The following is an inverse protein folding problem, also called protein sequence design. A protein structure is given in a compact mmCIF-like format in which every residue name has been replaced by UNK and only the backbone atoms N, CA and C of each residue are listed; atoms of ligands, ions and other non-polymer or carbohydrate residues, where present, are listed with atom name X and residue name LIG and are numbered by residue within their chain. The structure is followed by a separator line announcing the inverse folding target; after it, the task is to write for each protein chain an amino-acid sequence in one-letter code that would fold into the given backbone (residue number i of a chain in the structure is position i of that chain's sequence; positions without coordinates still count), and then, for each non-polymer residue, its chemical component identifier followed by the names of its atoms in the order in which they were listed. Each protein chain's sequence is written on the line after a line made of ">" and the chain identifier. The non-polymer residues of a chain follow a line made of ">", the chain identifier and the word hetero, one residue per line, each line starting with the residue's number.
data_IF_643266693188
#
_entry.id   IF_643266693188
#
_cell.length_a   1.000
_cell.length_b   1.000
_cell.length_c   1.000
_cell.angle_alpha   90.00
_cell.angle_beta   90.00
_cell.angle_gamma   90.00
#
_symmetry.space_group_name_H-M   'P 1'
#
loop_
_entity.id
_entity.type
_entity.pdbx_description
1 polymer ?
#
# COMPACT_ATOMS: atom_id res chain seq x y z
N UNK A 1 6.23 -12.33 -18.05
CA UNK A 1 5.09 -11.70 -17.28
C UNK A 1 4.28 -10.84 -17.73
N UNK A 2 2.68 -12.03 -17.51
CA UNK A 2 1.74 -11.36 -17.68
C UNK A 2 1.77 -9.90 -17.05
N UNK A 3 1.54 -8.58 -17.87
CA UNK A 3 0.80 -7.44 -16.85
C UNK A 3 -0.37 -7.26 -15.95
N UNK A 4 0.13 -7.77 -15.05
CA UNK A 4 -0.83 -7.79 -13.46
C UNK A 4 -1.52 -6.45 -13.78
N UNK A 5 -2.56 -6.54 -13.49
CA UNK A 5 -4.05 -4.87 -13.45
C UNK A 5 -3.36 -4.91 -11.89
N UNK A 6 -2.96 -3.61 -11.33
CA UNK A 6 -2.77 -3.51 -9.94
C UNK A 6 -4.50 -3.07 -9.59
N UNK A 7 -4.60 -2.95 -8.45
CA UNK A 7 -6.29 -3.04 -7.94
C UNK A 7 -6.11 -2.31 -6.55
N UNK A 8 -6.67 -1.43 -6.27
CA UNK A 8 -7.13 -0.44 -4.86
C UNK A 8 -6.60 -2.41 -3.39
N UNK A 9 -7.51 -3.17 -3.87
CA UNK A 9 -7.03 -4.18 -3.00
C UNK A 9 -5.41 -4.57 -2.55
N UNK A 10 -4.71 -4.86 -3.93
CA UNK A 10 -3.61 -4.73 -4.02
C UNK A 10 -2.74 -4.09 -2.95
N UNK A 11 -2.91 -2.61 -3.25
CA UNK A 11 -2.23 -1.49 -1.97
C UNK A 11 -2.69 -1.80 -0.83
N UNK A 12 -3.89 -1.82 -0.78
CA UNK A 12 -4.25 -2.22 0.63
C UNK A 12 -3.48 -3.56 1.81
N UNK A 13 -2.89 -4.53 0.91
CA UNK A 13 -1.88 -5.69 0.89
C UNK A 13 -0.76 -5.22 1.13
N UNK A 14 -0.23 -4.29 0.49
CA UNK A 14 0.86 -3.87 1.09
C UNK A 14 0.95 -3.05 2.04
N UNK A 15 0.11 -2.60 2.53
CA UNK A 15 0.18 -1.46 3.56
C UNK A 15 -0.18 -2.46 5.27
N UNK A 16 -1.00 -3.48 4.63
CA UNK A 16 -1.60 -4.44 5.75
C UNK A 16 0.17 -5.21 6.12
N UNK A 17 0.87 -5.67 5.49
CA UNK A 17 2.23 -6.38 5.36
C UNK A 17 3.03 -5.38 6.15
N UNK A 18 3.36 -4.31 5.33
CA UNK A 18 4.08 -3.25 5.69
C UNK A 18 4.24 -2.76 7.34
N UNK A 19 2.77 -2.70 7.46
CA UNK A 19 2.61 -1.95 8.80
C UNK A 19 2.07 -3.55 9.79
N UNK A 20 2.19 -4.43 9.46
CA UNK A 20 2.49 -5.56 10.67
C UNK A 20 4.04 -6.13 10.41
N UNK A 21 5.08 -5.31 10.14
CA UNK A 21 6.50 -4.44 10.66
C UNK A 21 6.65 -5.61 9.30
N UNK A 22 6.60 -6.09 8.21
CA UNK A 22 7.47 -6.29 7.42
C UNK A 22 8.27 -5.69 6.60
N UNK A 23 9.56 -5.41 6.02
CA UNK A 23 10.49 -4.85 5.46
C UNK A 23 9.66 -4.53 3.99
N UNK A 24 10.08 -3.28 3.87
CA UNK A 24 9.52 -3.04 1.78
C UNK A 24 9.71 -4.11 1.17
N UNK A 25 11.39 -5.07 1.60
CA UNK A 25 11.91 -6.16 0.11
C UNK A 25 11.24 -7.35 0.73
N UNK A 26 10.31 -7.24 1.78
CA UNK A 26 9.48 -8.61 2.26
C UNK A 26 8.57 -8.38 1.62
N UNK A 27 7.74 -7.33 1.69
CA UNK A 27 6.39 -6.79 1.36
C UNK A 27 6.07 -7.45 -0.70
N UNK A 28 7.37 -7.03 -0.97
CA UNK A 28 8.07 -7.19 -2.41
C UNK A 28 7.80 -8.58 -2.85
N UNK A 29 8.69 -9.35 -2.28
CA UNK A 29 8.80 -10.34 -2.16
C UNK A 29 7.60 -11.51 -2.41
N UNK A 30 6.77 -11.36 -1.05
CA UNK A 30 5.26 -11.39 -0.81
C UNK A 30 4.38 -11.36 -1.81
N UNK A 31 4.03 -10.04 -1.95
CA UNK A 31 2.96 -9.99 -2.92
C UNK A 31 3.87 -9.58 -4.68
N UNK A 32 4.51 -10.50 -5.10
CA UNK A 32 5.00 -10.40 -6.33
C UNK A 32 5.42 -9.57 -7.14
N UNK A 33 5.82 -8.19 -6.56
CA UNK A 33 5.49 -6.53 -6.95
C UNK A 33 7.26 -6.16 -7.05
N UNK A 34 7.52 -5.71 -7.10
CA UNK A 34 8.90 -4.77 -8.25
C UNK A 34 8.48 -3.79 -6.20
N UNK A 35 9.77 -4.09 -5.96
CA UNK A 35 10.33 -3.17 -4.59
C UNK A 35 9.93 -1.82 -5.06
N UNK A 36 10.01 -0.40 -6.12
CA UNK A 36 9.76 0.38 -6.48
C UNK A 36 8.11 0.57 -6.51
N UNK A 37 7.41 -0.26 -6.71
CA UNK A 37 5.81 -0.39 -6.67
C UNK A 37 5.61 -0.33 -5.28
N UNK A 38 6.52 -0.69 -4.21
CA UNK A 38 5.81 -0.88 -2.99
C UNK A 38 6.40 0.81 -2.49
N UNK A 39 7.66 1.20 -2.72
CA UNK A 39 7.93 2.57 -2.30
C UNK A 39 6.86 3.31 -2.82
N UNK A 40 6.70 3.53 -4.03
CA UNK A 40 5.64 4.45 -4.50
C UNK A 40 4.36 4.25 -4.13
N UNK A 41 4.06 3.47 -3.59
CA UNK A 41 2.49 2.91 -2.72
C UNK A 41 2.49 3.58 -0.74
N UNK A 42 3.69 3.48 -0.74
CA UNK A 42 3.82 2.98 0.49
C UNK A 42 4.45 5.20 0.82
N UNK A 43 4.66 5.44 -0.24
CA UNK A 43 4.92 7.08 0.14
C UNK A 43 4.16 8.39 0.43
N UNK A 44 2.65 8.09 0.58
CA UNK A 44 1.86 8.53 1.15
C UNK A 44 1.47 8.62 2.27
N UNK A 45 2.12 7.19 2.67
CA UNK A 45 1.85 6.61 4.27
C UNK A 45 2.92 7.41 5.31
N UNK A 46 4.28 7.32 4.36
CA UNK A 46 5.10 7.79 5.26
C UNK A 46 5.51 9.32 5.25
N UNK A 47 4.43 9.96 4.62
CA UNK A 47 3.86 11.55 4.31
C UNK A 47 3.32 12.34 5.22
N UNK A 48 2.37 11.18 5.83
CA UNK A 48 1.28 11.02 6.66
C UNK A 48 1.71 10.97 7.98
N UNK A 49 2.92 10.60 8.40
CA UNK A 49 3.49 10.12 9.33
C UNK A 49 3.61 8.58 9.65
N UNK A 50 2.85 7.74 9.16
CA UNK A 50 2.15 6.48 9.59
C UNK A 50 3.86 5.75 9.46
N UNK A 51 3.93 4.93 10.61
CA UNK A 51 5.16 4.24 10.91
C UNK A 51 4.58 2.93 10.82
N UNK A 52 5.55 1.19 10.69
CA UNK A 52 5.28 0.00 11.24
C UNK A 52 4.99 0.00 12.76
N UNK A 53 4.26 -0.91 12.79
CA UNK A 53 4.22 -1.49 14.57
C UNK A 53 3.34 -0.65 15.11
N UNK A 54 2.69 0.40 14.43
CA UNK A 54 1.57 1.65 15.54
C UNK A 54 -0.49 0.56 15.56
N UNK A 55 -0.96 0.71 16.29
CA UNK A 55 -1.79 0.24 16.66
C UNK A 55 -2.77 -0.71 15.36
N UNK A 56 -3.35 -1.83 15.77
CA UNK A 56 -3.99 -2.53 14.34
C UNK A 56 -4.91 -1.98 13.86
N UNK A 57 -4.77 -1.46 12.38
CA UNK A 57 -5.97 -0.88 11.40
C UNK A 57 -6.60 -1.79 10.83
N UNK A 58 -8.15 -1.59 10.27
CA UNK A 58 -8.88 -2.34 9.38
C UNK A 58 -8.54 -2.61 8.59
N UNK A 59 -8.97 -3.37 7.17
CA UNK A 59 -8.44 -3.26 6.05
C UNK A 59 -10.01 -1.78 5.51
N UNK A 60 -10.80 -1.46 5.96
CA UNK A 60 -12.05 -0.59 5.65
C UNK A 60 -11.54 0.71 6.19
N UNK A 61 -10.57 1.15 7.23
CA UNK A 61 -9.54 1.74 7.44
C UNK A 61 -8.69 2.55 6.55
N UNK A 62 -7.85 1.93 6.25
CA UNK A 62 -7.08 1.76 4.70
C UNK A 62 -7.94 2.02 3.92
N UNK A 63 -8.47 1.41 3.22
CA UNK A 63 -9.47 2.26 2.46
C UNK A 63 -10.31 3.35 2.26
N UNK A 64 -10.32 3.96 3.71
CA UNK A 64 -10.32 5.12 3.28
C UNK A 64 -9.58 6.26 3.26
N UNK A 65 -8.24 6.15 3.85
CA UNK A 65 -6.50 6.67 3.84
C UNK A 65 -6.01 6.72 2.27
N UNK A 66 -6.87 5.53 1.64
CA UNK A 66 -6.09 5.12 0.10
C UNK A 66 -7.29 6.04 -0.75
N UNK A 67 -8.43 6.07 -0.55
CA UNK A 67 -9.47 7.32 -1.62
C UNK A 67 -9.39 8.76 -1.24
N UNK A 68 -8.36 8.79 0.18
CA UNK A 68 -7.68 10.34 0.35
C UNK A 68 -6.12 10.54 -0.49
N UNK A 69 -5.50 9.63 -0.32
CA UNK A 69 -4.17 9.08 -1.15
C UNK A 69 -4.22 9.16 -2.32
N UNK A 70 -5.33 8.40 -3.09
CA UNK A 70 -5.18 7.82 -4.40
C UNK A 70 -6.62 8.49 -5.13
N UNK A 71 -6.70 9.42 -5.48
CA UNK A 71 -8.26 9.96 -6.01
C UNK A 71 -7.89 9.29 -6.94
N UNK A 72 -9.36 8.57 -7.55
CA UNK A 72 -8.76 8.16 -8.68
C UNK A 72 -9.16 9.68 -9.89
N UNK A 73 -8.57 9.10 -10.59
CA UNK A 73 -7.98 10.60 -12.03
C UNK A 73 -9.62 10.47 -12.29
N UNK A 74 -9.71 12.10 -11.99
CA UNK A 74 -11.17 12.71 -12.31
C UNK A 74 -11.41 12.47 -14.01
N UNK A 75 -12.18 11.39 -14.32
CA UNK A 75 -12.54 11.68 -15.60
C UNK A 75 -12.63 12.13 -16.25
N UNK A 76 -11.60 12.79 -17.36
CA UNK A 76 -12.15 13.49 -18.66
C UNK A 76 -12.36 12.52 -19.72
#
# INVERSE_FOLDING_TARGET
>A
MARRTFTGVDIVEIYVHWYAGRSKSQVAASLGVGRKTVRKYLEPAEAAGVTPGGPPMSETDWAKLLKSWFPEPAGS
#
